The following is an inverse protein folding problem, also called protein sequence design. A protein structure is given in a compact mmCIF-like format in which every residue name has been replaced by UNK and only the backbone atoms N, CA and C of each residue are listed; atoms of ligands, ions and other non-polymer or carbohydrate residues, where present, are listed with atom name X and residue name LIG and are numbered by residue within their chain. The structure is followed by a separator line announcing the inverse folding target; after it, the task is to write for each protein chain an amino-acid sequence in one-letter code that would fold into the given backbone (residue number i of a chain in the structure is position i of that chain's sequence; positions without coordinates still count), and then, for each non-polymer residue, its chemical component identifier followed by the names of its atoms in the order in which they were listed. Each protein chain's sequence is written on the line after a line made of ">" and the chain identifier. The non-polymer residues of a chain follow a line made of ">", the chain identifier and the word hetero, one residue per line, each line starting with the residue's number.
data_IF_485024843882
#
_entry.id   IF_485024843882
#
_cell.length_a   1.000
_cell.length_b   1.000
_cell.length_c   1.000
_cell.angle_alpha   90.00
_cell.angle_beta   90.00
_cell.angle_gamma   90.00
#
_symmetry.space_group_name_H-M   'P 1'
#
loop_
_entity.id
_entity.type
_entity.pdbx_description
1 polymer ?
#
# COMPACT_ATOMS: atom_id res chain seq x y z
N UNK A 1 -14.87 -3.66 -47.02
CA UNK A 1 -15.23 -3.68 -45.46
C UNK A 1 -16.21 -4.77 -44.67
N UNK A 2 -15.51 -5.90 -43.78
CA UNK A 2 -16.28 -6.81 -43.88
C UNK A 2 -17.27 -6.71 -42.51
N UNK A 3 -18.65 -7.03 -42.43
CA UNK A 3 -19.77 -6.75 -41.43
C UNK A 3 -19.58 -7.49 -40.42
N UNK A 4 -19.18 -6.95 -39.37
CA UNK A 4 -19.22 -7.20 -38.20
C UNK A 4 -20.28 -7.58 -37.63
N UNK A 5 -20.85 -8.97 -37.48
CA UNK A 5 -21.80 -9.43 -36.98
C UNK A 5 -22.07 -8.80 -35.22
N UNK A 6 -23.13 -8.19 -34.92
CA UNK A 6 -23.28 -7.59 -33.49
C UNK A 6 -23.15 -9.07 -32.71
N UNK A 7 -23.45 -10.43 -32.70
CA UNK A 7 -23.38 -11.67 -32.52
C UNK A 7 -21.65 -11.85 -31.90
N UNK A 8 -21.17 -11.63 -33.07
CA UNK A 8 -19.52 -11.76 -33.09
C UNK A 8 -19.37 -11.14 -31.63
N UNK A 9 -19.51 -10.05 -31.81
CA UNK A 9 -19.43 -8.73 -30.91
C UNK A 9 -19.66 -8.98 -29.31
N UNK A 10 -20.61 -9.61 -29.05
CA UNK A 10 -21.24 -9.65 -27.88
C UNK A 10 -20.80 -11.06 -27.54
N UNK A 11 -20.57 -12.61 -28.36
CA UNK A 11 -19.49 -13.63 -28.03
C UNK A 11 -18.20 -12.86 -27.59
N UNK A 12 -17.50 -12.30 -28.45
CA UNK A 12 -16.11 -11.81 -27.59
C UNK A 12 -16.15 -11.10 -26.79
N UNK A 13 -17.19 -10.24 -26.03
CA UNK A 13 -17.26 -9.68 -25.22
C UNK A 13 -17.74 -10.25 -23.56
N UNK A 14 -18.25 -11.86 -24.21
CA UNK A 14 -18.72 -12.39 -22.72
C UNK A 14 -17.35 -13.33 -22.76
N UNK A 15 -16.38 -14.15 -23.88
CA UNK A 15 -15.50 -14.63 -23.78
C UNK A 15 -13.89 -13.69 -23.18
N UNK A 16 -13.98 -12.41 -23.34
CA UNK A 16 -12.84 -12.01 -22.81
C UNK A 16 -13.32 -11.36 -20.88
N UNK A 17 -14.64 -11.15 -20.92
CA UNK A 17 -15.50 -11.21 -19.23
C UNK A 17 -14.99 -13.03 -18.51
N UNK A 18 -14.85 -13.89 -19.22
CA UNK A 18 -15.43 -14.88 -18.65
C UNK A 18 -13.56 -15.63 -18.43
N UNK A 19 -12.71 -15.17 -19.57
CA UNK A 19 -11.65 -15.11 -19.26
C UNK A 19 -10.98 -14.73 -18.58
N UNK A 20 -10.73 -12.99 -18.23
CA UNK A 20 -10.55 -12.31 -17.20
C UNK A 20 -11.05 -13.32 -15.43
N UNK A 21 -12.02 -13.67 -15.84
CA UNK A 21 -12.94 -14.11 -13.79
C UNK A 21 -11.78 -15.54 -13.62
N UNK A 22 -11.46 -16.19 -14.84
CA UNK A 22 -10.44 -17.31 -14.45
C UNK A 22 -9.33 -17.00 -14.58
N UNK A 23 -8.51 -16.13 -14.93
CA UNK A 23 -7.40 -15.55 -14.43
C UNK A 23 -7.21 -15.25 -13.41
N UNK A 24 -7.90 -14.20 -12.69
CA UNK A 24 -8.03 -13.75 -11.21
C UNK A 24 -8.18 -14.91 -10.17
N UNK A 25 -8.35 -15.69 -10.60
CA UNK A 25 -8.60 -17.28 -9.73
C UNK A 25 -7.83 -17.92 -9.45
N UNK A 26 -6.64 -18.06 -9.94
CA UNK A 26 -5.14 -18.86 -9.50
C UNK A 26 -4.32 -17.66 -8.51
N UNK A 27 -4.26 -17.88 -7.58
CA UNK A 27 -2.49 -17.37 -6.95
C UNK A 27 -1.60 -17.84 -7.24
N UNK A 28 -1.05 -16.60 -8.49
CA UNK A 28 -0.01 -17.27 -9.19
C UNK A 28 1.00 -16.55 -8.19
N UNK A 29 2.16 -17.53 -7.66
CA UNK A 29 3.15 -17.09 -6.85
C UNK A 29 4.05 -15.93 -6.81
N UNK A 30 4.48 -15.65 -8.02
CA UNK A 30 5.50 -14.87 -8.72
C UNK A 30 4.75 -14.05 -10.12
N UNK A 31 4.00 -13.04 -9.72
CA UNK A 31 3.25 -12.33 -11.06
C UNK A 31 4.60 -11.26 -11.51
N UNK A 32 5.59 -11.05 -10.90
CA UNK A 32 6.33 -10.20 -11.32
C UNK A 32 7.12 -10.76 -12.90
N UNK A 33 6.80 -12.32 -13.39
CA UNK A 33 7.59 -12.87 -13.64
C UNK A 33 7.22 -12.32 -15.81
N UNK A 34 5.68 -11.86 -15.75
CA UNK A 34 4.97 -11.52 -17.22
C UNK A 34 5.50 -10.16 -17.46
N UNK A 35 5.44 -8.86 -16.47
CA UNK A 35 6.11 -7.63 -16.62
C UNK A 35 7.41 -7.63 -17.13
N UNK A 36 8.46 -8.32 -16.30
CA UNK A 36 10.06 -8.50 -16.50
C UNK A 36 10.23 -8.93 -18.12
N UNK A 37 9.66 -10.26 -18.53
CA UNK A 37 9.45 -10.27 -19.96
C UNK A 37 9.27 -9.36 -20.83
N UNK A 38 8.99 -8.54 -20.30
CA UNK A 38 8.47 -7.59 -21.75
C UNK A 38 9.30 -5.86 -20.96
N UNK A 39 9.94 -6.19 -20.27
CA UNK A 39 10.74 -4.85 -20.06
C UNK A 39 11.78 -4.64 -20.91
N UNK A 40 12.42 -3.41 -20.81
CA UNK A 40 13.16 -3.09 -22.06
C UNK A 40 13.77 -1.36 -21.80
N UNK A 41 15.24 -0.90 -22.35
CA UNK A 41 15.74 -0.29 -21.51
C UNK A 41 14.94 1.32 -21.60
N UNK A 42 14.48 1.29 -22.73
CA UNK A 42 13.57 2.74 -22.50
C UNK A 42 12.72 3.08 -21.38
N UNK A 43 11.47 1.72 -20.88
CA UNK A 43 10.98 1.63 -20.06
C UNK A 43 11.81 1.90 -18.20
N UNK A 44 12.93 1.04 -18.49
CA UNK A 44 14.23 1.33 -17.61
C UNK A 44 14.35 2.74 -17.18
N UNK A 45 14.57 3.71 -17.99
CA UNK A 45 15.18 4.85 -18.26
C UNK A 45 13.94 5.76 -17.50
N UNK A 46 12.38 5.40 -17.70
CA UNK A 46 11.31 6.20 -17.10
C UNK A 46 10.88 5.63 -15.95
N UNK A 47 10.88 4.85 -15.54
CA UNK A 47 10.79 3.94 -14.18
C UNK A 47 11.84 4.52 -12.89
N UNK A 48 13.62 4.56 -13.45
CA UNK A 48 14.09 5.13 -12.77
C UNK A 48 14.11 6.49 -12.32
N UNK A 49 13.51 7.46 -13.78
CA UNK A 49 12.84 9.02 -13.23
C UNK A 49 11.77 8.77 -12.13
N UNK A 50 10.81 8.10 -12.30
CA UNK A 50 10.11 7.98 -11.47
C UNK A 50 10.17 7.64 -9.78
N UNK A 51 11.15 6.52 -9.83
CA UNK A 51 11.62 6.03 -8.93
C UNK A 51 12.19 7.21 -7.71
N UNK A 52 13.15 7.83 -8.73
CA UNK A 52 14.07 9.22 -7.39
C UNK A 52 12.74 9.95 -7.23
N UNK A 53 12.02 10.63 -7.98
CA UNK A 53 10.63 11.34 -7.20
C UNK A 53 9.83 10.57 -6.30
N UNK A 54 9.29 9.33 -6.53
CA UNK A 54 8.62 8.51 -5.40
C UNK A 54 9.76 8.16 -4.40
N UNK A 55 11.07 8.13 -4.09
CA UNK A 55 12.35 7.87 -3.09
C UNK A 55 12.00 9.31 -2.56
N UNK A 56 12.12 10.45 -3.06
CA UNK A 56 12.49 11.35 -2.70
C UNK A 56 11.27 12.15 -1.77
N UNK A 57 10.09 11.22 -2.42
CA UNK A 57 8.45 11.68 -1.56
C UNK A 57 8.55 10.61 0.03
N UNK A 58 8.81 9.57 -0.46
CA UNK A 58 9.45 8.44 0.65
C UNK A 58 9.46 8.61 1.99
N UNK A 59 10.76 9.37 1.80
CA UNK A 59 11.54 9.08 2.99
C UNK A 59 11.09 10.37 3.63
N UNK A 60 10.71 11.43 3.51
CA UNK A 60 10.11 12.34 4.84
C UNK A 60 8.75 11.89 5.09
N UNK A 61 7.99 11.32 4.14
CA UNK A 61 6.76 10.49 4.37
C UNK A 61 6.88 9.53 5.69
N UNK A 62 7.55 8.92 5.38
CA UNK A 62 7.86 7.40 6.08
C UNK A 62 8.15 8.14 7.87
N UNK A 63 9.21 8.94 7.61
CA UNK A 63 9.79 9.71 9.13
C UNK A 63 8.98 10.58 9.54
N UNK A 64 7.95 11.12 9.17
CA UNK A 64 6.52 11.30 9.89
C UNK A 64 5.56 10.36 9.99
N UNK A 65 5.51 9.25 9.36
CA UNK A 65 4.61 8.05 9.56
C UNK A 65 5.36 7.42 11.28
N UNK A 66 6.60 7.29 10.76
CA UNK A 66 7.11 6.44 12.76
C UNK A 66 6.61 7.63 13.83
N UNK A 67 7.03 9.03 13.34
CA UNK A 67 6.56 9.91 14.40
C UNK A 67 5.21 10.41 14.81
N UNK A 68 4.04 9.43 14.00
CA UNK A 68 3.01 9.59 13.85
C UNK A 68 2.71 8.13 14.81
N UNK A 69 3.15 7.28 14.55
CA UNK A 69 2.94 6.10 15.64
C UNK A 69 4.20 5.32 16.70
N UNK A 70 4.56 6.83 17.15
CA UNK A 70 5.66 7.59 18.53
C UNK A 70 7.25 6.52 18.10
N UNK A 71 7.09 5.80 17.14
CA UNK A 71 8.57 4.85 16.60
C UNK A 71 9.78 5.46 16.35
N UNK A 72 10.77 5.52 16.67
CA UNK A 72 11.96 5.75 15.93
C UNK A 72 11.65 6.54 14.71
N UNK A 73 12.20 7.56 14.26
CA UNK A 73 12.32 7.62 12.75
C UNK A 73 13.32 6.38 11.75
N UNK A 74 14.32 5.84 12.17
CA UNK A 74 14.79 5.22 11.38
C UNK A 74 14.00 3.86 11.27
N UNK A 75 12.85 3.67 11.87
CA UNK A 75 12.48 2.60 11.68
C UNK A 75 10.84 2.73 9.97
N UNK A 76 10.75 4.19 9.66
CA UNK A 76 9.93 4.51 9.31
C UNK A 76 10.69 4.81 7.77
N UNK A 77 11.82 4.87 7.93
CA UNK A 77 12.58 4.60 6.48
C UNK A 77 13.07 3.38 6.40
N UNK A 78 13.90 2.45 7.00
CA UNK A 78 13.55 0.95 7.01
C UNK A 78 12.56 0.46 6.25
N UNK A 79 11.17 0.44 6.91
CA UNK A 79 9.86 -0.02 6.83
C UNK A 79 9.36 0.62 5.05
N UNK A 80 9.79 1.71 4.51
CA UNK A 80 9.45 2.25 3.81
C UNK A 80 10.68 1.71 2.46
N UNK A 81 11.94 1.48 2.78
CA UNK A 81 12.72 0.48 1.98
C UNK A 81 12.40 -0.71 1.87
N UNK A 82 12.24 -1.63 2.90
CA UNK A 82 11.96 -3.03 2.62
C UNK A 82 10.62 -3.01 1.81
N UNK A 83 10.13 -2.18 2.07
CA UNK A 83 8.78 -2.12 1.09
C UNK A 83 8.76 -2.13 0.19
N UNK A 84 9.50 -1.07 -0.60
CA UNK A 84 10.07 -0.77 -1.50
C UNK A 84 10.70 -1.94 -2.92
N UNK A 85 11.68 -3.11 -1.93
CA UNK A 85 12.41 -4.27 -2.42
C UNK A 85 11.56 -5.04 -2.39
N UNK A 86 10.68 -5.73 -1.34
CA UNK A 86 9.72 -6.77 -0.84
C UNK A 86 8.47 -6.79 -1.71
N UNK A 87 7.77 -6.03 -1.70
CA UNK A 87 6.48 -5.92 -2.36
C UNK A 87 6.60 -6.03 -3.94
N UNK A 88 7.45 -5.55 -4.62
CA UNK A 88 7.16 -6.07 -5.96
C UNK A 88 6.98 -7.54 -6.69
N UNK A 89 7.78 -8.19 -5.71
CA UNK A 89 7.50 -9.57 -5.94
C UNK A 89 6.36 -10.46 -5.99
N UNK A 90 5.39 -9.73 -4.66
CA UNK A 90 4.02 -9.87 -4.90
C UNK A 90 2.97 -9.12 -5.36
N UNK A 91 3.30 -8.12 -6.06
CA UNK A 91 2.56 -6.99 -6.90
C UNK A 91 2.10 -7.71 -7.87
N UNK A 92 0.71 -7.71 -8.10
CA UNK A 92 -0.14 -8.23 -9.11
C UNK A 92 -0.23 -6.92 -10.55
N UNK A 93 0.44 -5.69 -10.31
CA UNK A 93 0.37 -4.13 -10.48
C UNK A 93 1.94 -3.63 -10.94
N UNK A 94 2.03 -3.33 -11.95
CA UNK A 94 3.18 -2.18 -12.11
C UNK A 94 3.44 -0.81 -11.22
N UNK A 95 2.39 -0.60 -11.25
CA UNK A 95 1.83 0.70 -10.58
C UNK A 95 0.93 1.20 -9.07
N UNK A 96 1.38 -0.51 -8.90
CA UNK A 96 0.80 -0.77 -7.22
C UNK A 96 2.20 -0.25 -6.12
N UNK A 97 2.12 1.18 -5.08
CA UNK A 97 3.65 0.50 -4.65
C UNK A 97 3.23 0.61 -3.14
N UNK A 98 3.66 -0.15 -2.35
CA UNK A 98 3.71 -0.61 -0.75
C UNK A 98 4.33 -0.05 -0.44
N UNK A 99 3.65 0.74 1.30
CA UNK A 99 4.78 0.76 1.63
C UNK A 99 4.02 1.66 3.33
N UNK A 100 4.76 1.84 4.64
CA UNK A 100 3.71 2.50 6.04
C UNK A 100 2.74 3.75 5.15
N UNK A 101 1.81 3.88 5.40
CA UNK A 101 0.49 4.86 5.73
C UNK A 101 0.03 5.57 6.77
N UNK A 102 -0.21 6.55 7.04
CA UNK A 102 -0.84 7.17 7.68
C UNK A 102 -1.93 6.77 8.67
N UNK A 103 -2.57 5.76 7.83
CA UNK A 103 -3.89 4.81 8.62
C UNK A 103 -2.56 3.67 9.36
N UNK A 104 -1.75 3.01 8.91
CA UNK A 104 -1.21 2.42 9.22
C UNK A 104 -0.46 2.20 10.54
N UNK A 105 0.27 3.88 10.88
CA UNK A 105 0.71 4.66 11.36
C UNK A 105 -0.09 4.94 12.47
N UNK A 106 -1.39 5.62 12.33
CA UNK A 106 -2.44 5.49 13.44
C UNK A 106 -2.93 4.33 14.01
N UNK A 107 -3.29 2.91 13.39
CA UNK A 107 -3.69 1.63 14.06
C UNK A 107 -2.45 1.61 15.36
N UNK A 108 -1.11 1.66 14.66
CA UNK A 108 0.19 1.35 15.52
C UNK A 108 -0.22 1.85 16.89
N UNK A 109 -0.35 3.64 16.48
CA UNK A 109 0.02 4.18 17.74
C UNK A 109 -1.67 4.24 18.70
N UNK A 110 -2.63 3.86 18.04
CA UNK A 110 -4.11 3.41 18.90
C UNK A 110 -3.93 2.19 19.36
N UNK A 111 -3.48 1.21 19.17
CA UNK A 111 -2.96 -0.22 19.99
C UNK A 111 -1.89 0.09 20.93
N UNK A 112 -0.98 0.81 20.99
CA UNK A 112 -0.22 0.61 21.92
C UNK A 112 -0.84 2.08 23.06
N UNK A 113 -2.32 2.76 23.02
CA UNK A 113 -2.09 3.76 23.64
C UNK A 113 -3.82 2.87 24.73
N UNK A 114 -3.94 1.89 24.72
CA UNK A 114 -4.91 0.66 25.19
C UNK A 114 -4.01 0.69 27.00
N UNK A 115 -5.15 0.93 27.48
CA UNK A 115 -4.37 1.21 28.88
C UNK A 115 -4.06 -0.68 29.74
N UNK A 116 -2.89 -0.18 29.98
CA UNK A 116 -2.28 -1.83 30.32
C UNK A 116 -1.17 -3.23 28.76
N UNK A 117 -1.74 -2.15 28.35
CA UNK A 117 -0.87 -2.86 26.69
C UNK A 117 0.79 -2.29 27.00
N UNK A 118 1.24 -1.32 27.25
CA UNK A 118 2.62 -0.98 27.52
C UNK A 118 2.88 0.13 28.84
N UNK A 119 4.18 -0.33 29.29
CA UNK A 119 4.23 0.54 30.32
C UNK A 119 5.45 1.69 30.12
N UNK A 120 5.81 1.59 29.05
CA UNK A 120 7.16 2.39 28.40
C UNK A 120 7.18 2.44 26.62
N UNK A 121 7.86 3.34 25.94
CA UNK A 121 8.44 2.74 24.94
C UNK A 121 9.08 2.07 24.28
N UNK A 122 10.24 1.91 25.35
CA UNK A 122 11.12 0.43 25.44
C UNK A 122 10.52 -0.88 24.66
N UNK A 123 8.89 -1.10 25.40
CA UNK A 123 8.18 -2.00 25.90
C UNK A 123 8.00 -2.34 24.22
N UNK A 124 7.22 -1.05 23.92
CA UNK A 124 6.22 -1.22 22.47
C UNK A 124 7.61 -1.72 21.56
N UNK A 125 8.57 -1.22 21.58
CA UNK A 125 9.69 -1.64 20.39
C UNK A 125 10.38 -2.80 20.35
N UNK A 126 10.22 -3.57 21.33
CA UNK A 126 10.01 -5.34 22.28
C UNK A 126 8.56 -5.75 21.48
N UNK A 127 7.74 -4.93 20.85
CA UNK A 127 6.35 -5.95 21.23
C UNK A 127 6.11 -5.89 19.71
N UNK A 128 6.89 -4.86 18.66
CA UNK A 128 6.68 -4.30 17.82
C UNK A 128 6.04 -5.81 16.52
N UNK A 129 7.50 -6.29 16.72
CA UNK A 129 7.72 -7.36 15.65
C UNK A 129 6.82 -8.71 15.98
N UNK A 130 6.17 -8.56 17.29
CA UNK A 130 5.16 -9.53 17.79
C UNK A 130 4.20 -9.71 16.80
N UNK A 131 3.25 -8.01 17.12
CA UNK A 131 2.53 -7.16 16.58
C UNK A 131 2.67 -7.37 14.98
N UNK A 132 3.88 -7.03 14.50
CA UNK A 132 3.93 -7.60 12.69
C UNK A 132 3.57 -8.59 12.30
N UNK A 133 4.30 -9.96 13.08
CA UNK A 133 4.08 -11.46 12.78
C UNK A 133 2.48 -11.83 12.89
N UNK A 134 2.31 -11.19 13.70
CA UNK A 134 0.04 -11.58 13.77
C UNK A 134 -0.87 -10.85 13.18
N UNK A 135 0.08 -9.44 12.22
CA UNK A 135 -0.86 -8.96 11.17
C UNK A 135 -0.33 -9.70 10.22
N UNK A 136 0.74 -9.70 9.65
CA UNK A 136 0.78 -10.68 8.83
C UNK A 136 0.60 -12.70 8.45
N UNK A 137 0.54 -13.17 9.72
CA UNK A 137 -0.29 -14.58 10.02
C UNK A 137 -1.80 -14.19 9.58
N UNK A 138 -2.53 -13.11 10.53
CA UNK A 138 -4.10 -12.31 9.97
C UNK A 138 -4.09 -12.30 8.46
N UNK A 139 -3.07 -11.55 7.84
CA UNK A 139 -2.97 -11.31 6.12
C UNK A 139 -2.96 -12.71 5.39
N UNK A 140 -2.39 -13.70 5.68
CA UNK A 140 -1.83 -15.01 4.90
C UNK A 140 -3.54 -15.97 5.14
N UNK A 141 -3.69 -16.00 6.11
CA UNK A 141 -5.00 -16.50 6.40
C UNK A 141 -6.27 -15.98 5.76
N UNK A 142 -6.71 -15.13 5.85
CA UNK A 142 -7.07 -13.86 4.74
C UNK A 142 -7.14 -14.12 3.74
N UNK A 143 -6.27 -14.62 2.82
CA UNK A 143 -5.79 -14.49 1.48
C UNK A 143 -5.89 -16.06 0.99
N UNK A 144 -5.44 -17.18 2.28
CA UNK A 144 -6.28 -18.13 1.57
C UNK A 144 -7.68 -18.60 1.68
N UNK A 145 -8.36 -17.67 2.76
CA UNK A 145 -9.62 -17.46 2.97
C UNK A 145 -10.50 -17.14 1.61
N UNK A 146 -9.23 -16.22 1.08
CA UNK A 146 -9.78 -15.05 0.12
C UNK A 146 -10.66 -13.55 0.19
N UNK A 147 -10.56 -13.55 1.56
CA UNK A 147 -11.37 -12.10 2.14
C UNK A 147 -11.31 -11.35 1.17
N UNK A 148 -10.43 -11.39 0.17
CA UNK A 148 -10.45 -9.93 -1.19
C UNK A 148 -11.62 -10.42 -1.82
N UNK A 149 -12.34 -11.31 -1.94
CA UNK A 149 -13.58 -11.71 -2.56
C UNK A 149 -14.77 -10.84 -1.92
N UNK A 150 -14.82 -10.71 -0.75
CA UNK A 150 -15.65 -10.39 0.03
C UNK A 150 -15.50 -8.88 -0.47
N UNK A 151 -14.40 -8.15 -0.65
CA UNK A 151 -14.37 -6.66 -1.30
C UNK A 151 -14.79 -6.30 -2.11
N UNK A 152 -15.49 -7.02 -3.35
CA UNK A 152 -16.34 -7.28 -4.43
C UNK A 152 -17.65 -6.57 -3.99
N UNK A 153 -17.90 -6.64 -2.60
CA UNK A 153 -19.43 -6.20 -1.99
C UNK A 153 -19.53 -4.89 -1.26
N UNK A 154 -18.15 -4.36 -1.40
CA UNK A 154 -18.05 -2.90 -0.53
C UNK A 154 -18.59 -1.84 -1.85
N UNK A 155 -19.66 -1.08 -1.55
CA UNK A 155 -20.45 -0.34 -2.62
C UNK A 155 -19.26 1.05 -3.15
N UNK A 156 -19.65 1.34 -4.10
CA UNK A 156 -18.83 2.24 -4.62
C UNK A 156 -18.79 3.71 -4.10
N UNK A 157 -20.21 3.46 -3.17
CA UNK A 157 -19.97 5.10 -2.11
C UNK A 157 -18.97 5.11 -0.95
N UNK A 158 -18.81 3.93 -0.47
CA UNK A 158 -17.72 3.81 0.87
C UNK A 158 -16.32 3.46 0.03
N UNK A 159 -16.43 3.26 -1.25
CA UNK A 159 -14.84 3.09 -2.09
C UNK A 159 -14.52 4.74 -1.67
N UNK A 160 -15.55 5.61 -2.65
CA UNK A 160 -15.11 7.45 -2.76
C UNK A 160 -15.15 7.84 -1.87
N UNK A 161 -15.66 7.42 -0.50
CA UNK A 161 -15.39 7.92 0.78
C UNK A 161 -14.66 7.76 1.63
N UNK A 162 -13.55 6.55 1.12
CA UNK A 162 -12.54 6.41 2.00
C UNK A 162 -11.52 6.88 1.04
N UNK A 163 -11.45 7.22 -0.52
CA UNK A 163 -10.64 7.51 -0.79
C UNK A 163 -10.73 8.67 -0.82
N UNK A 164 -11.95 9.92 -0.51
CA UNK A 164 -12.24 11.52 -0.31
C UNK A 164 -11.53 11.31 1.51
N UNK A 165 -11.46 10.96 1.91
CA UNK A 165 -10.98 10.70 3.11
C UNK A 165 -9.03 10.67 3.51
N UNK A 166 -9.13 9.55 2.73
CA UNK A 166 -7.67 9.51 2.52
C UNK A 166 -6.62 10.70 1.98
N UNK A 167 -7.68 11.41 0.80
CA UNK A 167 -7.25 12.86 0.17
C UNK A 167 -7.18 13.41 0.81
N UNK A 168 -7.93 14.29 1.97
CA UNK A 168 -8.13 14.77 2.91
C UNK A 168 -6.97 14.86 4.29
N UNK A 169 -6.60 13.35 4.52
CA UNK A 169 -5.82 13.12 5.19
C UNK A 169 -4.43 13.52 4.64
N UNK A 170 -3.76 13.18 3.57
CA UNK A 170 -2.83 13.60 2.93
C UNK A 170 -2.55 15.50 2.91
N UNK A 171 -3.59 16.20 2.62
CA UNK A 171 -3.75 17.31 2.66
C UNK A 171 -3.67 18.01 3.49
N UNK A 172 -4.02 17.57 4.48
CA UNK A 172 -4.14 18.06 6.15
C UNK A 172 -2.53 17.64 6.76
N UNK A 173 -1.75 16.54 5.98
CA UNK A 173 -0.34 16.16 6.30
C UNK A 173 0.39 17.31 5.54
N UNK A 174 0.48 17.78 4.46
CA UNK A 174 0.75 19.20 3.82
C UNK A 174 0.96 19.64 4.56
N UNK A 175 -0.49 20.36 5.17
CA UNK A 175 -0.82 21.80 5.87
C UNK A 175 0.14 21.70 7.33
N UNK A 176 0.72 20.62 7.99
CA UNK A 176 1.90 20.78 8.91
C UNK A 176 3.05 21.51 8.47
N UNK A 177 3.48 20.72 7.24
CA UNK A 177 4.62 21.51 6.57
C UNK A 177 4.66 22.70 5.90
N UNK A 178 3.53 23.20 5.93
CA UNK A 178 3.63 24.55 4.94
C UNK A 178 3.36 25.57 6.20
N UNK A 179 2.49 25.40 7.45
CA UNK A 179 2.33 25.94 8.77
C UNK A 179 3.63 26.17 9.62
N UNK A 180 4.92 25.33 9.38
CA UNK A 180 5.85 25.27 9.61
C UNK A 180 5.66 24.98 11.52
N UNK A 181 4.68 23.81 11.75
CA UNK A 181 4.51 23.63 12.99
C UNK A 181 5.50 22.67 13.48
N UNK A 182 6.29 21.94 12.59
CA UNK A 182 7.60 21.42 12.87
C UNK A 182 9.12 22.14 13.58
N UNK A 183 9.20 23.70 13.04
CA UNK A 183 9.98 24.26 13.40
C UNK A 183 10.35 24.41 15.16
N UNK A 184 8.65 24.70 15.45
CA UNK A 184 8.26 25.05 16.96
C UNK A 184 8.81 24.02 18.03
N UNK A 185 9.13 23.02 17.72
CA UNK A 185 9.25 21.69 18.38
C UNK A 185 10.88 21.81 18.49
N UNK A 186 11.69 22.08 17.43
CA UNK A 186 13.33 22.14 17.60
C UNK A 186 13.66 22.90 17.84
N UNK A 187 13.40 24.13 18.53
CA UNK A 187 13.60 25.28 19.35
C UNK A 187 13.10 25.18 20.49
N UNK A 188 13.59 24.68 21.81
CA UNK A 188 13.04 24.95 23.13
C UNK A 188 13.94 23.28 23.97
#
# INVERSE_FOLDING_TARGET
>A
MPKLSLQNLLRRARYTRKRNSEETRRLDPLPIRGPLRRYNSAKFTQDFRAAINVALLALPQGMAYAAIAELPIAYGIACSAVAAIVAPFFSGSRHTILGPTNATAFMIFSFFLIPGMTSSKGEMIALMPLLCLMVGAFCIVGAILRVADLLQFVSRSVLVGYIAGAATLIIANQFKHILGITELMEGG
#
